data_IF_135867022628
#
_entry.id   IF_135867022628
#
_cell.length_a   1.000
_cell.length_b   1.000
_cell.length_c   1.000
_cell.angle_alpha   90.00
_cell.angle_beta   90.00
_cell.angle_gamma   90.00
#
_symmetry.space_group_name_H-M   'P 1'
#
loop_
_entity.id
_entity.type
_entity.pdbx_description
1 polymer ?
#
# COMPACT_ATOMS: atom_id res chain seq x y z
N UNK A 1 -33.34 -19.75 20.40
CA UNK A 1 -33.47 -20.60 18.98
C UNK A 1 -32.25 -20.84 18.69
N UNK A 2 -32.29 -22.16 18.16
CA UNK A 2 -30.85 -22.85 17.34
C UNK A 2 -31.14 -21.95 15.83
N UNK A 3 -29.63 -21.27 15.54
CA UNK A 3 -29.63 -21.30 14.69
C UNK A 3 -29.87 -22.56 13.54
N UNK A 4 -30.31 -22.21 12.52
CA UNK A 4 -30.90 -22.76 11.34
C UNK A 4 -29.90 -23.13 10.33
N UNK A 5 -29.61 -24.12 10.27
CA UNK A 5 -28.29 -24.05 9.15
C UNK A 5 -28.69 -24.34 8.03
N UNK A 6 -28.77 -23.14 7.07
CA UNK A 6 -28.67 -23.19 5.89
C UNK A 6 -27.65 -23.62 5.35
N UNK A 7 -27.94 -24.70 4.51
CA UNK A 7 -27.29 -25.18 3.01
C UNK A 7 -27.11 -24.50 1.42
N UNK A 8 -26.08 -23.68 1.73
CA UNK A 8 -25.86 -22.92 0.09
C UNK A 8 -25.22 -24.01 -0.67
N UNK A 9 -26.05 -24.03 -1.80
CA UNK A 9 -25.12 -24.58 -3.16
C UNK A 9 -24.94 -23.74 -4.08
N UNK A 10 -23.07 -23.46 -4.16
CA UNK A 10 -22.75 -22.87 -5.18
C UNK A 10 -23.04 -23.04 -6.83
N UNK A 11 -23.75 -22.19 -7.58
CA UNK A 11 -22.88 -22.34 -8.88
C UNK A 11 -21.83 -23.10 -9.50
N UNK A 12 -21.98 -23.99 -10.31
CA UNK A 12 -20.36 -24.18 -10.63
C UNK A 12 -20.12 -23.46 -12.13
N UNK A 13 -19.66 -22.48 -12.22
CA UNK A 13 -18.95 -21.94 -13.99
C UNK A 13 -18.53 -23.20 -14.62
N UNK A 14 -19.22 -23.69 -15.68
CA UNK A 14 -18.17 -25.07 -16.21
C UNK A 14 -17.70 -24.14 -17.49
N UNK A 15 -17.63 -23.06 -17.67
CA UNK A 15 -17.04 -22.29 -18.53
C UNK A 15 -15.23 -22.34 -17.80
N UNK A 16 -15.28 -22.66 -16.50
CA UNK A 16 -14.04 -21.95 -16.31
C UNK A 16 -12.67 -23.22 -17.17
N UNK A 17 -12.00 -22.48 -17.54
CA UNK A 17 -10.78 -23.21 -18.04
C UNK A 17 -9.18 -23.61 -17.08
N UNK A 18 -9.34 -24.95 -16.15
CA UNK A 18 -8.72 -25.24 -14.72
C UNK A 18 -8.52 -26.34 -15.41
N UNK A 19 -6.89 -26.32 -14.71
CA UNK A 19 -6.04 -27.86 -15.33
C UNK A 19 -6.76 -29.19 -15.20
N UNK A 20 -6.41 -29.74 -16.36
CA UNK A 20 -6.75 -31.12 -16.08
C UNK A 20 -6.05 -31.88 -15.09
N UNK A 21 -4.96 -31.93 -14.86
CA UNK A 21 -4.42 -32.71 -13.72
C UNK A 21 -4.71 -32.51 -12.24
N UNK A 22 -5.73 -31.61 -12.20
CA UNK A 22 -6.41 -31.21 -11.07
C UNK A 22 -7.48 -32.16 -10.47
N UNK A 23 -7.79 -32.52 -9.26
CA UNK A 23 -8.69 -33.24 -9.39
C UNK A 23 -10.04 -32.92 -9.21
N UNK A 24 -10.88 -33.83 -9.48
CA UNK A 24 -12.53 -33.11 -9.94
C UNK A 24 -12.67 -32.24 -9.22
N UNK A 25 -12.68 -32.78 -7.96
CA UNK A 25 -13.70 -31.84 -6.61
C UNK A 25 -13.06 -30.51 -6.72
N UNK A 26 -11.30 -30.15 -6.89
CA UNK A 26 -10.79 -28.91 -6.73
C UNK A 26 -11.24 -28.72 -7.95
N UNK A 27 -11.29 -28.79 -9.13
CA UNK A 27 -11.76 -28.08 -10.40
C UNK A 27 -13.41 -27.40 -9.65
N UNK A 28 -14.10 -28.21 -9.45
CA UNK A 28 -15.58 -27.81 -8.68
C UNK A 28 -15.55 -26.75 -7.95
N UNK A 29 -14.65 -26.94 -6.81
CA UNK A 29 -14.22 -26.06 -5.67
C UNK A 29 -14.15 -24.52 -6.02
N UNK A 30 -13.28 -24.49 -7.02
CA UNK A 30 -12.10 -23.50 -7.83
C UNK A 30 -13.70 -22.53 -8.78
N UNK A 31 -13.89 -23.48 -9.36
CA UNK A 31 -15.44 -22.67 -10.09
C UNK A 31 -16.22 -22.16 -9.63
N UNK A 32 -16.68 -22.92 -8.58
CA UNK A 32 -17.75 -22.34 -7.45
C UNK A 32 -16.96 -21.36 -6.58
N UNK A 33 -16.05 -20.62 -6.61
CA UNK A 33 -15.46 -19.80 -6.31
C UNK A 33 -15.11 -18.43 -6.94
N UNK A 34 -15.31 -19.13 -8.05
CA UNK A 34 -15.23 -17.52 -9.03
C UNK A 34 -14.06 -17.71 -10.17
N UNK A 35 -13.18 -18.96 -9.95
CA UNK A 35 -11.60 -19.14 -10.15
C UNK A 35 -12.00 -19.65 -11.71
N UNK A 36 -11.62 -18.94 -12.91
CA UNK A 36 -12.02 -19.13 -14.20
C UNK A 36 -10.64 -19.68 -15.12
N UNK A 37 -9.63 -19.52 -14.35
CA UNK A 37 -7.95 -19.64 -15.21
C UNK A 37 -6.89 -21.03 -14.12
N UNK A 38 -5.93 -21.25 -14.76
CA UNK A 38 -4.87 -21.85 -14.11
C UNK A 38 -3.94 -20.61 -13.57
N UNK A 39 -4.00 -19.24 -14.06
CA UNK A 39 -3.53 -18.18 -13.46
C UNK A 39 -3.67 -17.64 -12.70
N UNK A 40 -5.30 -17.64 -12.29
CA UNK A 40 -5.47 -16.84 -10.99
C UNK A 40 -5.29 -18.20 -9.60
N UNK A 41 -4.70 -19.26 -9.73
CA UNK A 41 -3.97 -20.49 -9.04
C UNK A 41 -2.76 -19.97 -8.48
N UNK A 42 -1.69 -19.06 -9.47
CA UNK A 42 -0.51 -18.66 -9.39
C UNK A 42 -0.46 -17.79 -8.05
N UNK A 43 0.32 -18.72 -7.15
CA UNK A 43 0.83 -17.40 -5.83
C UNK A 43 1.89 -17.37 -5.28
N UNK A 44 2.94 -17.86 -6.52
CA UNK A 44 4.19 -17.15 -6.51
C UNK A 44 4.32 -16.04 -6.87
N UNK A 45 5.64 -15.08 -6.77
CA UNK A 45 6.23 -13.81 -7.73
C UNK A 45 5.74 -13.59 -8.95
N UNK A 46 5.45 -14.72 -9.71
CA UNK A 46 5.15 -14.59 -10.73
C UNK A 46 3.84 -14.11 -11.08
N UNK A 47 2.94 -14.50 -10.60
CA UNK A 47 1.60 -14.27 -10.57
C UNK A 47 1.43 -12.53 -9.90
N UNK A 48 2.40 -11.83 -9.74
CA UNK A 48 2.33 -10.74 -9.26
C UNK A 48 1.87 -9.93 -9.62
N UNK A 49 0.89 -8.91 -9.79
CA UNK A 49 0.14 -7.88 -10.83
C UNK A 49 1.03 -6.22 -11.16
N UNK A 50 1.64 -6.32 -12.71
CA UNK A 50 2.07 -4.90 -13.13
C UNK A 50 2.10 -3.51 -12.19
N UNK A 51 2.63 -3.19 -11.28
CA UNK A 51 2.34 -2.12 -10.42
C UNK A 51 1.94 -0.87 -10.98
N UNK A 52 2.35 -1.27 -12.66
CA UNK A 52 1.71 0.38 -13.49
C UNK A 52 -0.03 0.54 -13.57
N UNK A 53 -0.45 -0.49 -12.99
CA UNK A 53 -2.20 -0.33 -12.83
C UNK A 53 -2.43 0.34 -11.89
N UNK A 54 -1.26 0.39 -10.37
CA UNK A 54 -1.91 0.89 -9.10
C UNK A 54 -1.46 2.60 -9.22
N UNK A 55 -2.47 3.03 -9.31
CA UNK A 55 -2.46 4.67 -9.76
C UNK A 55 -1.66 5.25 -8.17
N UNK A 56 -1.03 6.59 -8.28
CA UNK A 56 -0.01 7.08 -7.76
C UNK A 56 1.60 6.64 -7.70
N UNK A 57 1.60 5.78 -8.09
CA UNK A 57 2.76 4.96 -8.01
C UNK A 57 4.18 5.64 -8.19
N UNK A 58 3.62 6.37 -9.48
CA UNK A 58 4.37 6.92 -10.64
C UNK A 58 4.75 8.29 -10.10
N UNK A 59 4.22 9.42 -9.54
CA UNK A 59 4.03 10.51 -8.62
C UNK A 59 4.94 10.44 -7.47
N UNK A 60 4.72 9.36 -6.66
CA UNK A 60 5.38 8.85 -5.30
C UNK A 60 6.81 8.89 -5.73
N UNK A 61 7.22 7.65 -6.52
CA UNK A 61 8.57 7.44 -6.98
C UNK A 61 9.14 8.55 -7.46
N UNK A 62 8.58 9.30 -7.96
CA UNK A 62 9.54 10.51 -8.50
C UNK A 62 10.05 11.80 -7.43
N UNK A 63 8.81 11.68 -6.18
CA UNK A 63 8.84 12.36 -4.84
C UNK A 63 10.07 11.85 -3.94
N UNK A 64 10.01 10.07 -4.13
CA UNK A 64 11.00 9.42 -3.24
C UNK A 64 12.39 9.67 -4.08
N UNK A 65 12.56 9.60 -5.09
CA UNK A 65 13.47 9.30 -5.65
C UNK A 65 14.52 11.15 -5.62
N UNK A 66 13.82 11.80 -5.53
CA UNK A 66 14.43 13.22 -5.33
C UNK A 66 14.64 13.68 -3.56
N UNK A 67 14.20 12.78 -2.88
CA UNK A 67 14.20 12.45 -1.64
C UNK A 67 15.51 12.03 -1.30
N UNK A 68 15.73 10.93 -1.49
CA UNK A 68 17.02 10.14 -1.98
C UNK A 68 17.99 11.05 -2.39
N UNK A 69 18.09 11.80 -3.36
CA UNK A 69 19.21 12.14 -3.76
C UNK A 69 19.58 13.47 -2.64
N UNK A 70 18.84 14.26 -2.28
CA UNK A 70 18.41 15.28 -1.46
C UNK A 70 18.78 15.07 -0.10
N UNK A 71 18.60 14.02 -0.26
CA UNK A 71 18.71 13.45 1.63
C UNK A 71 18.06 13.63 2.57
N UNK A 72 16.60 14.01 1.98
CA UNK A 72 16.01 14.65 2.65
C UNK A 72 15.41 13.82 3.82
N UNK A 73 14.79 14.17 4.56
CA UNK A 73 14.16 13.54 6.27
C UNK A 73 12.79 13.08 5.93
N UNK A 74 12.95 11.68 5.49
CA UNK A 74 11.78 10.70 5.53
C UNK A 74 11.14 10.23 6.94
N UNK A 75 9.73 10.65 6.91
CA UNK A 75 8.94 10.10 8.50
C UNK A 75 8.22 9.13 7.75
N UNK A 76 8.16 7.63 7.80
CA UNK A 76 7.25 6.45 7.59
C UNK A 76 6.33 6.97 9.27
N UNK A 77 4.81 7.31 8.83
CA UNK A 77 3.42 7.08 9.68
C UNK A 77 2.66 5.92 9.46
N UNK A 78 3.14 4.66 10.58
CA UNK A 78 2.12 3.67 10.38
C UNK A 78 0.97 3.63 11.05
N UNK A 79 0.33 2.52 10.90
CA UNK A 79 -0.51 2.58 12.00
C UNK A 79 -0.42 1.07 12.83
N UNK A 80 -1.10 1.09 13.89
CA UNK A 80 -0.39 -0.05 15.10
C UNK A 80 -0.84 -1.46 15.13
N UNK A 81 -1.24 -1.95 14.02
CA UNK A 81 -2.18 -2.81 14.14
C UNK A 81 -0.49 -3.91 13.37
N UNK A 82 -0.89 -5.02 12.90
CA UNK A 82 -0.27 -6.05 12.52
C UNK A 82 0.53 -5.58 10.75
N UNK A 83 -0.54 -5.07 10.31
CA UNK A 83 -0.80 -4.71 8.57
C UNK A 83 0.31 -3.09 8.65
N UNK A 84 -0.39 -2.48 9.89
CA UNK A 84 0.37 -1.10 9.58
C UNK A 84 1.88 -0.84 10.14
N UNK A 85 2.34 -2.19 11.46
CA UNK A 85 3.46 -2.45 11.87
C UNK A 85 4.16 -3.06 10.76
N UNK A 86 4.22 -4.25 9.88
CA UNK A 86 4.35 -5.06 8.83
C UNK A 86 4.78 -3.77 7.74
N UNK A 87 3.39 -2.92 7.05
CA UNK A 87 4.03 -2.01 6.61
C UNK A 87 4.93 -1.06 6.45
N UNK A 88 5.48 -0.48 7.97
CA UNK A 88 5.87 0.27 8.62
C UNK A 88 7.69 -0.05 7.92
N UNK A 89 8.00 -1.47 8.76
CA UNK A 89 8.91 -2.29 8.87
C UNK A 89 9.58 -2.32 7.53
N UNK A 90 8.73 -2.97 6.49
CA UNK A 90 9.01 -3.15 5.25
C UNK A 90 9.46 -1.82 4.90
N UNK A 91 8.48 -0.50 4.36
CA UNK A 91 9.12 0.48 4.01
C UNK A 91 10.39 1.43 4.58
N UNK A 92 10.72 1.03 6.02
CA UNK A 92 11.90 1.68 6.39
C UNK A 92 13.36 0.89 6.32
N UNK A 93 12.63 -0.85 6.06
CA UNK A 93 13.91 -1.95 5.94
C UNK A 93 14.27 -1.44 3.99
N UNK A 94 13.27 -1.67 3.25
CA UNK A 94 13.31 -1.28 1.83
C UNK A 94 14.14 0.21 1.42
N UNK A 95 13.90 1.22 2.34
CA UNK A 95 14.21 2.38 1.68
C UNK A 95 15.75 2.61 2.12
N UNK A 96 15.55 1.77 3.34
CA UNK A 96 17.23 1.99 4.30
C UNK A 96 18.48 1.22 3.20
N UNK A 97 17.72 -0.40 2.49
CA UNK A 97 18.23 -1.07 1.83
C UNK A 97 18.57 -0.64 0.44
N UNK A 98 17.60 0.21 0.28
CA UNK A 98 17.96 1.12 -1.41
C UNK A 98 18.82 2.09 -1.25
N UNK A 99 19.35 2.65 0.15
CA UNK A 99 20.15 3.80 -0.01
C UNK A 99 19.89 4.89 0.73
N UNK A 100 18.11 5.14 1.17
CA UNK A 100 18.16 6.36 1.70
C UNK A 100 18.51 6.18 3.49
N UNK A 101 19.37 6.74 3.89
CA UNK A 101 19.95 7.39 5.07
C UNK A 101 19.36 7.72 5.86
N UNK A 102 18.54 8.85 5.77
CA UNK A 102 17.68 9.85 6.17
C UNK A 102 16.43 9.74 6.38
N UNK A 103 15.82 8.41 7.14
CA UNK A 103 14.49 7.68 7.23
C UNK A 103 14.39 7.39 8.13
N UNK A 104 13.36 7.51 9.37
CA UNK A 104 12.92 7.16 11.01
C UNK A 104 11.67 7.09 10.44
N UNK A 105 10.74 6.39 11.53
CA UNK A 105 9.43 6.16 11.55
C UNK A 105 8.15 6.57 12.77
N UNK A 106 7.32 7.13 12.76
CA UNK A 106 6.55 6.71 13.82
C UNK A 106 5.20 6.12 13.95
N UNK A 107 5.00 5.56 14.71
CA UNK A 107 3.55 4.74 14.89
C UNK A 107 2.87 5.45 16.23
N UNK A 108 1.48 5.89 15.22
CA UNK A 108 0.61 6.98 16.40
C UNK A 108 0.05 6.16 17.88
N UNK A 109 0.21 6.80 18.81
CA UNK A 109 -0.81 6.11 19.84
C UNK A 109 -2.47 6.30 19.85
N UNK A 110 -3.10 4.92 19.08
CA UNK A 110 -4.39 4.90 18.95
C UNK A 110 -5.40 5.95 19.94
N UNK A 111 -5.43 5.97 21.19
CA UNK A 111 -5.65 6.78 22.28
C UNK A 111 -5.68 8.22 22.41
N UNK A 112 -4.15 8.60 21.94
CA UNK A 112 -4.28 9.98 22.69
C UNK A 112 -4.08 11.23 21.04
N UNK A 113 -3.62 9.63 19.87
CA UNK A 113 -3.69 10.85 18.83
C UNK A 113 -4.74 10.62 17.86
N UNK A 114 -5.50 9.68 18.18
CA UNK A 114 -6.72 9.10 17.17
C UNK A 114 -5.69 7.89 15.95
N UNK A 115 -6.52 8.06 14.92
CA UNK A 115 -6.41 7.15 13.86
C UNK A 115 -5.99 7.57 12.63
N UNK A 116 -4.58 7.40 12.38
CA UNK A 116 -3.89 7.75 10.84
C UNK A 116 -3.19 9.11 11.22
N UNK A 117 -3.15 10.22 10.05
CA UNK A 117 -2.49 11.04 10.18
C UNK A 117 -3.06 12.41 10.96
N UNK A 118 -3.15 12.49 11.69
CA UNK A 118 -3.66 13.35 12.90
C UNK A 118 -2.89 14.75 13.22
N UNK A 119 -3.38 16.20 13.22
CA UNK A 119 -2.37 17.23 13.67
C UNK A 119 -1.29 16.90 14.38
N UNK A 120 -1.96 16.49 15.56
CA UNK A 120 -1.35 16.08 16.56
C UNK A 120 0.07 14.96 15.95
N UNK A 121 -0.22 14.12 15.09
CA UNK A 121 0.97 13.23 14.67
C UNK A 121 1.83 14.09 13.81
N UNK A 122 1.52 14.70 13.16
CA UNK A 122 1.95 15.48 12.45
C UNK A 122 3.12 16.70 12.94
N UNK A 123 2.27 17.12 14.04
CA UNK A 123 3.46 18.03 14.73
C UNK A 123 4.67 17.26 15.70
N UNK A 124 4.35 15.94 15.69
CA UNK A 124 5.22 14.99 16.29
C UNK A 124 6.01 14.48 15.12
N UNK A 125 5.93 14.30 14.00
CA UNK A 125 6.64 14.34 13.22
C UNK A 125 7.69 15.50 12.46
N UNK A 126 6.85 16.78 12.49
CA UNK A 126 7.62 17.70 12.26
C UNK A 126 8.57 17.93 13.58
N UNK A 127 9.06 17.97 14.43
CA UNK A 127 9.74 17.64 15.95
C UNK A 127 10.96 16.85 15.75
N UNK A 128 10.51 15.71 15.21
CA UNK A 128 11.70 15.04 14.27
C UNK A 128 11.92 15.01 13.23
N UNK A 129 12.20 16.59 12.57
CA UNK A 129 12.43 17.13 11.28
C UNK A 129 11.75 16.58 10.31
N UNK A 130 10.61 16.05 10.31
CA UNK A 130 9.99 15.71 8.52
C UNK A 130 10.61 16.79 7.86
N UNK A 131 10.83 16.08 6.52
CA UNK A 131 10.77 17.13 5.46
C UNK A 131 9.60 16.38 4.42
N UNK A 132 9.88 14.77 4.89
CA UNK A 132 8.58 14.22 3.83
C UNK A 132 8.15 13.59 4.76
N UNK A 133 6.86 13.02 4.89
CA UNK A 133 5.51 12.52 5.37
C UNK A 133 5.39 11.26 4.63
N UNK A 134 5.80 9.89 4.76
CA UNK A 134 5.03 8.93 4.12
C UNK A 134 3.57 8.40 4.87
N UNK A 135 2.98 8.18 4.17
CA UNK A 135 1.80 7.42 5.40
C UNK A 135 1.78 5.72 4.67
N UNK A 136 1.64 4.55 5.98
CA UNK A 136 1.47 2.96 5.45
C UNK A 136 0.37 2.84 6.47
N UNK A 137 -0.56 2.19 5.59
CA UNK A 137 -1.58 1.11 5.94
C UNK A 137 -3.04 2.35 6.77
N UNK A 138 -2.20 3.91 6.20
CA UNK A 138 -3.51 4.85 6.86
C UNK A 138 -3.50 6.10 6.03
N UNK A 139 -4.31 7.04 5.76
CA UNK A 139 -3.90 8.25 5.73
C UNK A 139 -4.90 8.44 4.54
N UNK A 140 -5.66 8.07 3.80
CA UNK A 140 -6.80 7.96 2.92
C UNK A 140 -7.89 8.89 3.32
N UNK A 141 -8.27 8.97 4.45
CA UNK A 141 -9.29 10.05 5.50
C UNK A 141 -8.83 10.77 6.20
N UNK A 142 -7.13 11.35 6.05
CA UNK A 142 -6.28 11.98 6.99
C UNK A 142 -6.69 13.67 6.41
N UNK A 143 -7.71 14.18 6.20
CA UNK A 143 -7.44 15.54 5.40
C UNK A 143 -6.70 16.38 6.60
N UNK A 144 -7.59 16.59 7.83
CA UNK A 144 -6.93 17.57 8.77
C UNK A 144 -5.36 17.45 8.79
N UNK A 145 -5.03 16.43 8.93
CA UNK A 145 -3.20 15.84 9.09
C UNK A 145 -2.46 16.29 7.92
N UNK A 146 -3.01 15.87 6.84
CA UNK A 146 -2.30 16.35 5.55
C UNK A 146 -2.57 17.91 5.11
N UNK A 147 -3.44 18.60 5.55
CA UNK A 147 -3.60 20.11 5.56
C UNK A 147 -2.69 20.90 6.42
N UNK A 148 -2.72 19.76 7.80
CA UNK A 148 -1.37 21.14 8.88
C UNK A 148 -0.07 20.38 7.87
N UNK A 149 -0.10 19.29 7.40
CA UNK A 149 1.52 19.16 7.02
C UNK A 149 1.99 19.79 5.71
N UNK A 150 0.87 20.49 5.60
CA UNK A 150 1.01 21.43 3.94
C UNK A 150 1.12 22.81 4.77
N UNK A 151 0.47 23.01 5.76
CA UNK A 151 0.86 24.41 6.12
C UNK A 151 2.13 24.44 7.00
N UNK A 152 3.02 23.37 6.88
CA UNK A 152 4.40 23.10 7.53
C UNK A 152 5.82 23.28 6.67
N UNK A 153 4.63 22.98 5.07
CA UNK A 153 5.84 23.16 3.81
C UNK A 153 5.95 21.39 4.02
N UNK A 154 5.78 20.44 4.72
CA UNK A 154 6.31 19.15 4.65
C UNK A 154 5.06 18.30 3.86
N UNK A 155 5.36 18.11 2.28
CA UNK A 155 4.73 16.61 1.39
C UNK A 155 4.31 15.69 2.17
N UNK A 156 3.34 15.44 1.88
CA UNK A 156 3.08 14.00 2.12
C UNK A 156 2.70 13.21 1.10
N UNK A 157 3.49 11.94 1.25
CA UNK A 157 2.68 10.51 0.28
C UNK A 157 1.69 9.50 0.90
N UNK A 158 0.54 9.36 0.45
CA UNK A 158 -0.38 8.56 1.41
C UNK A 158 -0.36 6.85 0.58
N UNK A 159 0.20 5.58 1.28
CA UNK A 159 0.08 4.47 1.03
C UNK A 159 -0.91 3.78 1.94
N UNK A 160 -2.32 3.60 1.25
CA UNK A 160 -3.10 3.00 2.20
C UNK A 160 -4.02 2.00 1.30
N UNK A 161 -5.22 1.20 1.91
CA UNK A 161 -5.91 -0.09 1.46
C UNK A 161 -7.79 0.64 1.34
N UNK A 162 -8.01 1.23 2.91
CA UNK A 162 -9.20 1.19 3.26
C UNK A 162 -9.64 2.12 2.08
N UNK A 163 -10.96 1.94 2.40
CA UNK A 163 -12.05 2.52 1.48
C UNK A 163 -11.86 3.96 1.13
N UNK A 164 -11.68 4.94 0.03
CA UNK A 164 -11.72 6.06 0.21
C UNK A 164 -13.45 6.93 0.74
N UNK A 165 -13.06 8.10 1.09
CA UNK A 165 -13.99 8.94 1.43
C UNK A 165 -14.60 9.65 0.16
N UNK A 166 -15.72 10.74 0.36
CA UNK A 166 -16.38 11.19 -1.48
C UNK A 166 -15.26 12.33 -1.82
N UNK A 167 -14.46 12.81 -0.70
CA UNK A 167 -13.08 13.60 -1.19
C UNK A 167 -11.92 12.34 -0.65
N UNK A 168 -10.84 13.17 -1.57
CA UNK A 168 -9.68 12.74 -1.09
C UNK A 168 -8.64 13.76 -0.42
N UNK A 169 -7.81 13.75 0.74
CA UNK A 169 -6.72 14.11 1.43
C UNK A 169 -5.57 15.24 -0.33
N UNK A 170 -5.11 16.26 -0.02
CA UNK A 170 -4.70 17.10 -0.99
C UNK A 170 -3.09 16.58 -0.24
N UNK A 171 -2.78 15.84 -0.94
CA UNK A 171 -1.41 14.82 -0.53
C UNK A 171 -1.01 15.03 -1.95
N UNK A 172 0.81 14.72 -2.20
CA UNK A 172 1.24 15.19 -2.89
C UNK A 172 1.12 14.12 -3.47
N UNK A 173 0.98 12.41 -3.73
CA UNK A 173 0.63 11.35 -4.11
C UNK A 173 -0.27 10.51 -2.83
N UNK A 174 -1.32 9.81 -3.46
CA UNK A 174 -2.13 8.83 -3.29
C UNK A 174 -2.23 7.30 -3.87
N UNK A 175 -1.44 6.56 -3.04
CA UNK A 175 -1.45 4.87 -3.61
C UNK A 175 -2.50 4.13 -2.88
N UNK A 176 -3.89 3.76 -3.60
CA UNK A 176 -4.22 3.22 -2.88
C UNK A 176 -5.32 2.12 -4.52
N UNK A 177 -5.47 0.90 -4.35
CA UNK A 177 -5.87 0.39 -4.92
C UNK A 177 -7.56 0.03 -4.90
N UNK A 178 -7.94 0.60 -4.12
CA UNK A 178 -9.87 1.06 -4.08
C UNK A 178 -10.21 2.76 -4.39
N UNK A 179 -8.83 3.37 -5.13
CA UNK A 179 -9.75 4.79 -5.72
C UNK A 179 -10.48 4.26 -6.56
N UNK A 180 -11.40 5.31 -7.06
CA UNK A 180 -12.26 5.39 -8.14
C UNK A 180 -11.75 4.62 -9.37
N UNK A 181 -10.71 5.56 -9.38
CA UNK A 181 -9.95 5.59 -11.25
C UNK A 181 -8.77 5.05 -10.76
N UNK A 182 -8.51 3.88 -9.70
CA UNK A 182 -7.62 3.10 -10.04
C UNK A 182 -8.17 1.66 -10.97
N UNK A 183 -7.18 1.24 -11.81
CA UNK A 183 -7.63 0.00 -12.32
C UNK A 183 -6.36 -1.02 -11.65
N UNK A 184 -6.29 -1.04 -10.70
CA UNK A 184 -5.65 -2.31 -10.24
C UNK A 184 -6.33 -3.21 -9.74
N UNK A 185 -6.28 -4.59 -10.39
CA UNK A 185 -7.08 -6.05 -10.40
C UNK A 185 -7.18 -5.99 -8.77
N UNK A 186 -6.34 -5.97 -8.02
CA UNK A 186 -6.24 -6.77 -6.42
C UNK A 186 -6.92 -5.58 -5.45
N UNK A 187 -8.56 -5.33 -5.40
CA UNK A 187 -9.15 -4.69 -4.62
C UNK A 187 -8.82 -5.02 -2.80
N UNK A 188 -8.77 -6.17 -2.88
CA UNK A 188 -8.48 -6.65 -1.85
C UNK A 188 -6.93 -6.24 -1.09
N UNK A 189 -6.15 -5.90 -1.47
CA UNK A 189 -4.73 -5.38 -0.77
C UNK A 189 -4.66 -5.00 0.39
N UNK A 190 -3.59 -5.80 1.50
CA UNK A 190 -3.39 -4.36 2.64
C UNK A 190 -2.36 -3.70 2.32
N UNK A 191 -2.45 -3.17 3.32
CA UNK A 191 -1.33 -1.94 3.68
C UNK A 191 -0.18 -2.29 3.47
N UNK A 192 0.32 -3.77 3.76
CA UNK A 192 1.93 -3.95 3.67
C UNK A 192 2.29 -4.09 2.21
N UNK A 193 0.92 -4.95 1.73
CA UNK A 193 0.83 -5.16 -0.15
C UNK A 193 1.18 -3.80 -0.75
N UNK A 194 0.52 -2.59 -0.57
CA UNK A 194 0.51 -1.56 -1.31
C UNK A 194 2.45 -1.08 -1.33
N UNK A 195 2.28 -1.08 0.28
CA UNK A 195 3.76 -0.79 0.40
C UNK A 195 4.97 -0.91 -0.15
N UNK A 196 4.83 -2.69 -0.23
CA UNK A 196 5.58 -3.53 -1.28
C UNK A 196 5.45 -2.88 -2.85
N UNK A 197 4.72 -2.95 -3.04
CA UNK A 197 3.97 -2.52 -4.63
C UNK A 197 5.24 -1.59 -4.85
N UNK A 198 4.80 0.11 -4.36
CA UNK A 198 5.75 1.13 -3.74
C UNK A 198 7.02 0.97 -3.94
N UNK A 199 7.38 0.02 -3.14
CA UNK A 199 9.34 -0.47 -2.90
C UNK A 199 9.65 -1.13 -3.82
N UNK A 200 8.57 -1.82 -4.75
CA UNK A 200 8.96 -2.51 -5.97
C UNK A 200 8.92 -2.01 -7.16
N UNK A 201 8.30 -0.56 -7.46
CA UNK A 201 8.35 0.32 -8.21
C UNK A 201 9.58 1.37 -7.92
N UNK A 202 9.64 1.70 -7.15
CA UNK A 202 10.78 2.68 -6.69
C UNK A 202 12.27 1.85 -6.93
N UNK A 203 12.58 0.41 -6.24
CA UNK A 203 13.64 0.13 -6.74
C UNK A 203 13.29 -0.26 -8.34
N UNK A 204 12.93 -0.72 -9.35
CA UNK A 204 12.77 -0.24 -10.30
C UNK A 204 12.99 1.06 -10.96
N UNK A 205 12.62 1.91 -10.74
CA UNK A 205 12.80 3.44 -10.86
C UNK A 205 14.46 3.86 -11.05
N UNK A 206 15.14 3.83 -9.52
CA UNK A 206 16.09 3.66 -9.07
C UNK A 206 17.33 3.14 -9.76
N UNK A 207 17.01 1.57 -10.52
CA UNK A 207 17.77 1.02 -11.44
C UNK A 207 17.81 1.56 -12.31
N UNK A 208 16.94 2.41 -12.89
CA UNK A 208 16.38 2.80 -14.36
C UNK A 208 17.86 4.17 -14.72
N UNK A 209 17.12 4.82 -13.59
CA UNK A 209 18.28 5.76 -13.09
C UNK A 209 19.74 5.76 -12.66
N UNK A 210 20.32 4.17 -12.76
CA UNK A 210 21.87 4.47 -12.64
C UNK A 210 22.04 4.64 -11.04
N UNK A 211 20.56 4.59 -10.25
CA UNK A 211 21.48 4.66 -8.74
C UNK A 211 22.28 3.99 -8.36
N UNK A 212 22.69 2.16 -8.35
CA UNK A 212 22.85 1.37 -7.97
C UNK A 212 24.59 1.34 -8.41
N UNK A 213 24.53 2.35 -9.85
CA UNK A 213 26.18 2.07 -10.08
C UNK A 213 27.29 3.26 -9.19
N UNK A 214 26.92 4.07 -8.63
CA UNK A 214 27.11 5.08 -8.51
C UNK A 214 27.34 5.04 -6.49
N UNK A 215 27.46 3.98 -5.92
CA UNK A 215 27.52 3.44 -4.49
C UNK A 215 28.12 2.03 -3.92
#
# INVERSE_FOLDING_TARGET
>A
MKQQIQLRRREVDETADLPAELPPLLRRLYASRGVRSAQELERSVKGMLPWQQLSGVEKAVEILYNAFREGTRIIVVGDFDADGATSTALSVLAMRSLGCSNIDYLVPNRFEDGYGLSPEVVDQAHARGAQLIVTVDNGISSHAGVEHARSLGIPVIVTDHHLPGETLPAAEAIINPNLRDCNFPSKSLAGVGVAFYLMLALRTFLRDQGWFDER
#
